data_IF_786108286402
#
_entry.id   IF_786108286402
#
_cell.length_a   1.000
_cell.length_b   1.000
_cell.length_c   1.000
_cell.angle_alpha   90.00
_cell.angle_beta   90.00
_cell.angle_gamma   90.00
#
_symmetry.space_group_name_H-M   'P 1'
#
loop_
_entity.id
_entity.type
_entity.pdbx_description
1 polymer ?
#
# COMPACT_ATOMS: atom_id res chain seq x y z
N UNK A 1 -19.16 -8.92 22.81
CA UNK A 1 -17.77 -9.20 23.02
C UNK A 1 -17.04 -9.69 22.09
N UNK A 2 -16.42 -8.61 20.93
CA UNK A 2 -16.09 -8.74 19.64
C UNK A 2 -15.06 -7.82 18.98
N UNK A 3 -13.70 -8.66 19.96
CA UNK A 3 -12.42 -8.19 19.45
C UNK A 3 -11.98 -8.34 17.74
N UNK A 4 -11.61 -7.29 17.17
CA UNK A 4 -10.31 -7.26 16.42
C UNK A 4 -10.19 -5.69 15.83
N UNK A 5 -10.19 -4.47 16.73
CA UNK A 5 -9.46 -3.63 16.28
C UNK A 5 -7.82 -3.56 16.33
N UNK A 6 -7.94 -4.66 15.60
CA UNK A 6 -6.45 -4.39 14.93
C UNK A 6 -6.11 -3.63 13.63
N UNK A 7 -5.48 -2.25 13.44
CA UNK A 7 -4.89 -1.85 12.40
C UNK A 7 -4.44 -0.80 12.17
N UNK A 8 -3.44 -0.09 12.37
CA UNK A 8 -2.56 1.75 12.28
C UNK A 8 -2.75 1.85 13.92
N UNK A 9 -1.58 2.14 14.63
CA UNK A 9 -1.29 2.58 15.85
C UNK A 9 -0.93 4.17 15.58
N UNK A 10 -1.72 4.72 16.57
CA UNK A 10 -1.68 6.45 16.80
C UNK A 10 -0.06 6.81 16.71
N UNK A 11 0.45 6.10 17.69
CA UNK A 11 1.93 6.19 17.22
C UNK A 11 2.43 6.30 16.28
N UNK A 12 2.09 5.29 15.26
CA UNK A 12 2.78 5.59 13.89
C UNK A 12 2.42 6.55 13.19
N UNK A 13 1.57 7.17 13.37
CA UNK A 13 0.64 7.56 12.78
C UNK A 13 1.27 9.42 13.00
N UNK A 14 1.33 9.29 14.54
CA UNK A 14 2.03 10.76 15.23
C UNK A 14 3.49 10.80 14.92
N UNK A 15 4.30 9.53 14.44
CA UNK A 15 5.32 9.68 14.04
C UNK A 15 5.68 9.76 11.99
N UNK A 16 4.36 9.33 11.45
CA UNK A 16 4.65 9.68 10.00
C UNK A 16 4.10 10.93 10.04
N UNK A 17 3.04 11.56 10.53
CA UNK A 17 3.01 12.90 10.54
C UNK A 17 4.30 14.20 11.32
N UNK A 18 5.20 13.53 11.97
CA UNK A 18 6.19 14.23 12.13
C UNK A 18 7.14 14.47 11.00
N UNK A 19 7.84 13.29 10.32
CA UNK A 19 8.74 13.03 9.78
C UNK A 19 8.47 12.38 8.16
N UNK A 20 7.41 12.44 7.72
CA UNK A 20 6.89 11.77 6.49
C UNK A 20 6.53 13.05 5.92
N UNK A 21 7.10 13.25 4.40
CA UNK A 21 6.73 15.02 3.21
C UNK A 21 6.23 14.42 2.78
N UNK A 22 4.65 14.76 2.43
CA UNK A 22 3.70 14.12 1.57
C UNK A 22 3.49 15.54 0.70
N UNK A 23 3.77 14.84 -0.96
CA UNK A 23 3.62 16.03 -2.13
C UNK A 23 2.38 15.71 -2.42
N UNK A 24 1.97 16.52 -3.55
CA UNK A 24 0.45 16.42 -4.51
C UNK A 24 1.24 16.98 -6.04
N UNK A 25 1.10 15.57 -7.06
CA UNK A 25 1.07 16.25 -8.26
C UNK A 25 0.03 15.74 -9.10
N UNK A 26 -0.93 16.52 -9.77
CA UNK A 26 -2.08 15.42 -10.35
C UNK A 26 -2.52 14.03 -10.16
N UNK A 27 -2.99 14.15 -9.11
CA UNK A 27 -3.93 12.90 -8.65
C UNK A 27 -2.96 11.91 -8.16
N UNK A 28 -1.52 11.84 -8.16
CA UNK A 28 -0.48 10.96 -7.45
C UNK A 28 -0.02 11.67 -5.85
N UNK A 29 0.05 11.30 -4.98
CA UNK A 29 0.40 11.52 -3.93
C UNK A 29 1.89 10.65 -3.74
N UNK A 30 2.89 11.79 -3.63
CA UNK A 30 4.21 10.86 -3.47
C UNK A 30 4.75 11.24 -1.93
N UNK A 31 4.65 10.16 -1.23
CA UNK A 31 5.25 10.63 0.09
C UNK A 31 6.67 9.92 0.31
N UNK A 32 7.72 11.26 0.04
CA UNK A 32 8.45 10.83 0.02
C UNK A 32 9.24 11.42 1.36
N UNK A 33 9.91 10.79 2.27
CA UNK A 33 10.90 10.54 3.58
C UNK A 33 12.19 11.00 3.10
N UNK A 34 11.84 12.51 2.96
CA UNK A 34 13.24 13.13 3.35
C UNK A 34 13.06 13.25 5.07
N UNK A 35 13.94 12.65 5.56
CA UNK A 35 14.67 12.54 7.16
C UNK A 35 15.32 13.64 7.24
N UNK A 36 14.80 14.47 7.79
CA UNK A 36 14.63 16.03 8.58
C UNK A 36 16.72 16.14 8.63
N UNK A 37 16.75 15.33 9.18
CA UNK A 37 18.22 14.90 9.91
C UNK A 37 19.04 14.28 8.58
N UNK A 38 20.16 15.29 8.59
CA UNK A 38 21.37 15.14 7.38
C UNK A 38 22.16 13.66 7.97
N UNK A 39 21.49 12.47 7.66
CA UNK A 39 21.98 11.15 7.83
C UNK A 39 23.35 11.28 6.99
N UNK A 40 24.25 10.84 7.64
CA UNK A 40 25.61 10.26 6.74
C UNK A 40 25.30 9.43 5.36
N UNK A 41 25.26 9.68 4.80
CA UNK A 41 25.44 8.31 3.71
C UNK A 41 25.81 7.38 3.74
N UNK A 42 25.01 6.11 3.89
CA UNK A 42 24.20 5.71 2.58
C UNK A 42 23.20 5.53 3.79
N UNK A 43 22.12 6.05 4.43
CA UNK A 43 21.08 5.62 5.56
C UNK A 43 19.95 5.47 4.45
N UNK A 44 19.35 4.45 4.94
CA UNK A 44 18.21 4.09 4.16
C UNK A 44 17.01 4.99 4.32
N UNK A 45 16.61 5.86 2.95
CA UNK A 45 15.24 5.87 2.62
C UNK A 45 14.40 5.70 2.25
N UNK A 46 13.40 5.68 3.45
CA UNK A 46 11.68 5.11 2.66
C UNK A 46 11.13 5.85 1.76
N UNK A 47 10.38 5.24 0.70
CA UNK A 47 9.88 5.92 -0.51
C UNK A 47 8.99 5.31 -0.78
N UNK A 48 7.31 6.53 -0.82
CA UNK A 48 6.44 5.63 -0.69
C UNK A 48 5.48 6.49 -2.15
N UNK A 49 5.64 6.34 -3.01
CA UNK A 49 5.21 6.66 -4.43
C UNK A 49 3.79 5.75 -4.60
N UNK A 50 2.56 6.27 -4.74
CA UNK A 50 1.22 5.72 -4.52
C UNK A 50 0.53 6.89 -5.34
N UNK A 51 -0.72 6.38 -5.82
CA UNK A 51 -1.47 7.10 -6.39
C UNK A 51 -2.96 7.17 -5.75
N UNK A 52 -4.00 7.77 -5.70
CA UNK A 52 -4.86 7.32 -4.66
C UNK A 52 -6.38 8.62 -5.76
N UNK A 53 -7.56 6.92 -6.22
CA UNK A 53 -8.44 7.51 -7.12
C UNK A 53 -9.66 6.78 -6.53
N UNK A 54 -10.52 7.32 -6.44
CA UNK A 54 -11.86 6.52 -6.65
C UNK A 54 -12.08 4.85 -7.13
N UNK A 55 -12.00 4.26 -6.21
CA UNK A 55 -12.00 2.77 -6.73
C UNK A 55 -10.75 1.98 -7.51
N UNK A 56 -9.84 2.87 -7.49
CA UNK A 56 -8.34 2.82 -7.86
C UNK A 56 -7.25 3.19 -7.38
N UNK A 57 -6.38 2.42 -6.38
CA UNK A 57 -5.12 2.63 -6.10
C UNK A 57 -3.85 2.07 -6.81
N UNK A 58 -3.26 2.69 -6.68
CA UNK A 58 -1.58 2.39 -7.86
C UNK A 58 -0.73 2.60 -6.69
N UNK A 59 0.13 1.44 -6.84
CA UNK A 59 1.42 1.39 -5.81
C UNK A 59 2.67 1.32 -6.45
N UNK A 60 3.38 2.45 -6.81
CA UNK A 60 4.45 2.10 -7.56
C UNK A 60 5.79 1.62 -7.12
N UNK A 61 5.90 2.85 -5.57
CA UNK A 61 7.05 2.23 -5.05
C UNK A 61 6.87 2.22 -3.06
N UNK A 62 7.68 1.61 -2.82
CA UNK A 62 6.74 1.22 -1.07
C UNK A 62 8.04 1.06 -0.51
N UNK A 63 9.30 1.08 -0.75
CA UNK A 63 10.37 1.08 0.12
C UNK A 63 10.26 1.49 1.37
N UNK A 64 10.73 0.52 2.42
CA UNK A 64 10.64 1.10 3.61
C UNK A 64 11.97 0.52 4.64
N UNK A 65 12.48 1.65 5.20
CA UNK A 65 13.47 1.39 6.15
C UNK A 65 13.27 0.54 7.05
N UNK A 66 13.56 -0.80 7.11
CA UNK A 66 13.52 -1.55 8.33
C UNK A 66 13.41 -0.94 9.41
N UNK A 67 14.29 0.07 10.10
CA UNK A 67 14.82 0.59 11.44
C UNK A 67 13.19 1.43 11.89
N UNK A 68 12.59 1.90 10.88
CA UNK A 68 11.22 2.78 11.32
C UNK A 68 9.94 2.15 11.76
N UNK A 69 9.17 2.62 12.77
CA UNK A 69 8.27 2.16 13.53
C UNK A 69 6.97 1.77 13.11
N UNK A 70 6.63 2.44 11.81
CA UNK A 70 5.44 2.09 11.07
C UNK A 70 5.52 1.30 10.06
N UNK A 71 4.76 0.70 9.78
CA UNK A 71 4.53 -0.58 8.06
C UNK A 71 3.83 0.58 7.04
N UNK A 72 4.46 -0.13 5.52
CA UNK A 72 3.88 0.35 4.38
C UNK A 72 2.66 0.75 4.77
N UNK A 73 1.41 -0.12 4.95
CA UNK A 73 -0.31 0.16 5.30
C UNK A 73 -0.20 1.48 6.19
N UNK A 74 0.06 1.81 7.14
CA UNK A 74 0.41 3.12 8.11
C UNK A 74 0.84 4.25 7.19
N UNK A 75 1.88 4.29 6.35
CA UNK A 75 1.88 5.10 5.35
C UNK A 75 0.67 5.18 4.12
N UNK A 76 0.13 4.00 3.59
CA UNK A 76 -0.85 3.99 2.66
C UNK A 76 -2.43 4.69 3.40
N UNK A 77 -2.35 4.39 4.77
CA UNK A 77 -3.63 4.90 5.54
C UNK A 77 -3.45 6.30 5.61
N UNK A 78 -2.19 7.33 5.88
CA UNK A 78 -2.08 8.59 5.88
C UNK A 78 -2.31 9.23 4.65
N UNK A 79 -1.99 8.59 3.82
CA UNK A 79 -1.66 9.04 2.12
C UNK A 79 -3.05 8.87 1.67
N UNK A 80 -3.61 8.36 2.08
CA UNK A 80 -5.05 7.89 1.38
C UNK A 80 -6.40 9.09 2.27
N UNK A 81 -5.74 9.32 3.47
CA UNK A 81 -7.09 10.03 4.03
C UNK A 81 -6.59 11.39 3.94
N UNK A 82 -5.24 11.76 3.39
CA UNK A 82 -5.15 13.12 2.68
C UNK A 82 -5.60 13.08 1.50
N UNK A 83 -5.09 12.24 0.48
CA UNK A 83 -6.20 12.52 -0.68
C UNK A 83 -7.48 12.46 -0.99
N UNK A 84 -7.63 11.41 -0.18
CA UNK A 84 -9.49 11.70 -0.03
C UNK A 84 -10.02 12.61 0.06
N UNK A 85 -9.47 13.50 1.45
CA UNK A 85 -9.80 14.99 1.91
C UNK A 85 -9.69 15.50 1.21
N UNK A 86 -8.92 16.31 0.11
CA UNK A 86 -8.04 16.75 -0.57
C UNK A 86 -9.11 17.37 -2.07
N UNK A 87 -9.05 15.71 -2.51
CA UNK A 87 -10.17 15.69 -3.30
C UNK A 87 -11.18 15.00 -3.45
N UNK A 88 -11.99 15.20 -1.76
CA UNK A 88 -13.64 14.79 -1.86
C UNK A 88 -14.14 14.08 -1.87
N UNK A 89 -13.39 12.72 -1.83
CA UNK A 89 -13.17 11.51 -2.03
C UNK A 89 -13.66 10.44 -0.66
N UNK A 90 -13.67 11.13 0.45
CA UNK A 90 -13.22 10.17 2.21
C UNK A 90 -14.41 9.16 2.43
N UNK A 91 -14.34 8.21 2.45
CA UNK A 91 -14.91 7.06 2.52
C UNK A 91 -15.21 6.16 0.99
N UNK A 92 -14.30 6.56 0.21
CA UNK A 92 -14.59 6.17 -1.23
C UNK A 92 -13.15 5.06 -1.54
N UNK A 93 -13.43 3.49 -0.85
CA UNK A 93 -12.33 2.40 -1.25
C UNK A 93 -12.02 2.03 -2.49
N UNK A 94 -11.05 1.16 -2.65
CA UNK A 94 -10.59 0.48 -4.18
C UNK A 94 -11.50 -0.53 -4.54
N UNK A 95 -11.83 -0.88 -5.94
CA UNK A 95 -12.11 -2.15 -6.15
C UNK A 95 -11.02 -2.80 -7.06
N UNK A 96 -9.72 -2.25 -6.85
CA UNK A 96 -8.71 -2.85 -7.67
C UNK A 96 -7.46 -2.05 -6.66
N UNK A 97 -6.37 -2.93 -6.65
CA UNK A 97 -5.59 -2.71 -6.01
C UNK A 97 -4.29 -2.95 -7.12
N UNK A 98 -3.37 -1.59 -7.60
CA UNK A 98 -2.60 -2.07 -8.68
C UNK A 98 -1.07 -1.93 -8.02
N UNK A 99 -0.15 -2.97 -7.62
CA UNK A 99 1.07 -3.07 -7.81
C UNK A 99 1.55 -3.02 -9.11
N UNK A 100 2.62 -2.13 -8.58
CA UNK A 100 2.93 -1.37 -10.43
C UNK A 100 4.58 -2.06 -10.46
N UNK A 101 5.04 -2.13 -12.06
CA UNK A 101 6.11 -2.48 -12.04
C UNK A 101 7.30 -2.98 -10.71
N UNK A 102 6.76 -4.20 -10.41
CA UNK A 102 6.99 -4.57 -9.40
C UNK A 102 8.67 -5.37 -9.86
N UNK A 103 9.22 -5.21 -9.34
CA UNK A 103 10.75 -5.36 -9.09
C UNK A 103 11.35 -6.78 -8.27
N UNK A 104 10.76 -7.14 -7.18
CA UNK A 104 10.78 -7.95 -6.22
C UNK A 104 11.02 -9.49 -7.24
N UNK A 105 12.30 -9.91 -7.03
CA UNK A 105 12.59 -11.01 -7.81
C UNK A 105 11.84 -12.62 -7.40
N UNK A 106 11.76 -12.60 -6.23
CA UNK A 106 10.91 -13.80 -5.48
C UNK A 106 9.61 -13.17 -5.37
N UNK A 107 9.19 -12.22 -5.79
CA UNK A 107 7.65 -12.17 -6.08
C UNK A 107 7.17 -12.49 -7.52
N UNK A 108 8.21 -11.82 -8.24
CA UNK A 108 8.26 -12.61 -9.99
C UNK A 108 8.62 -13.47 -10.59
N UNK A 109 9.61 -14.58 -9.52
CA UNK A 109 10.11 -16.03 -9.44
C UNK A 109 8.91 -17.06 -9.20
N UNK A 110 8.15 -16.49 -8.25
CA UNK A 110 6.99 -16.80 -7.13
C UNK A 110 5.60 -17.79 -7.83
N UNK A 111 5.18 -16.17 -8.70
CA UNK A 111 4.19 -16.17 -9.65
C UNK A 111 4.03 -16.14 -11.18
N UNK A 112 5.27 -16.35 -11.17
CA UNK A 112 5.83 -17.17 -13.05
C UNK A 112 4.98 -17.68 -13.24
N UNK A 113 4.15 -17.72 -14.74
CA UNK A 113 3.47 -18.62 -14.87
C UNK A 113 1.83 -18.89 -14.08
N UNK A 114 1.54 -17.95 -13.10
CA UNK A 114 0.32 -19.13 -12.54
C UNK A 114 -0.51 -17.83 -13.05
N UNK A 115 -2.08 -18.62 -12.94
CA UNK A 115 -3.16 -18.15 -13.04
C UNK A 115 -4.42 -18.16 -11.86
N UNK A 116 -5.42 -17.78 -11.94
CA UNK A 116 -6.53 -17.86 -10.79
C UNK A 116 -6.06 -17.92 -9.90
N UNK A 117 -6.95 -19.13 -8.99
CA UNK A 117 -6.70 -18.93 -7.13
C UNK A 117 -5.17 -19.54 -6.84
N UNK A 118 -4.40 -20.36 -8.47
CA UNK A 118 -2.99 -20.68 -7.66
C UNK A 118 -2.34 -19.04 -7.86
N UNK A 119 -2.46 -18.23 -8.93
CA UNK A 119 -1.83 -17.33 -8.43
C UNK A 119 -1.91 -16.06 -7.12
N UNK A 120 -3.49 -16.01 -7.06
CA UNK A 120 -3.47 -15.48 -5.93
C UNK A 120 -2.94 -16.28 -4.28
N UNK A 121 -2.79 -17.75 -4.26
CA UNK A 121 -2.42 -17.98 -3.41
C UNK A 121 -0.85 -17.81 -3.01
N UNK A 122 -0.25 -17.96 -4.44
CA UNK A 122 1.26 -17.80 -4.17
C UNK A 122 1.76 -16.32 -4.38
N UNK A 123 0.79 -15.57 -5.02
CA UNK A 123 1.36 -14.00 -4.46
C UNK A 123 0.69 -13.85 -3.21
N UNK A 124 0.24 -14.21 -2.14
CA UNK A 124 -0.17 -13.55 -1.22
C UNK A 124 1.60 -14.19 -0.06
N UNK A 125 1.45 -15.24 -0.74
CA UNK A 125 3.22 -15.86 0.02
C UNK A 125 4.06 -14.89 0.23
N UNK A 126 4.42 -14.14 -0.75
CA UNK A 126 5.42 -12.61 -1.42
C UNK A 126 5.47 -11.86 -0.29
N UNK A 127 6.56 -11.27 -0.32
CA UNK A 127 6.87 -9.95 0.06
C UNK A 127 5.81 -8.78 0.41
N UNK A 128 5.75 -8.50 -1.46
CA UNK A 128 4.39 -7.88 -2.24
C UNK A 128 3.13 -8.07 -1.27
N UNK A 129 2.45 -9.36 -1.55
CA UNK A 129 1.25 -9.98 -1.18
C UNK A 129 0.58 -9.45 0.49
N UNK A 130 2.24 -9.88 1.18
CA UNK A 130 2.07 -9.85 2.37
C UNK A 130 1.58 -8.44 2.66
N UNK A 131 2.61 -7.67 2.15
CA UNK A 131 2.33 -6.05 2.60
C UNK A 131 1.34 -6.13 2.07
N UNK A 132 0.75 -6.57 0.55
CA UNK A 132 -0.69 -6.01 0.40
C UNK A 132 -2.02 -6.40 1.52
N UNK A 133 -1.78 -7.57 1.95
CA UNK A 133 -2.92 -7.97 3.06
C UNK A 133 -2.82 -7.19 4.36
N UNK A 134 -1.66 -6.50 4.57
CA UNK A 134 -1.69 -5.66 5.64
C UNK A 134 -2.42 -4.34 5.23
N UNK A 135 -2.11 -3.86 3.85
CA UNK A 135 -2.81 -2.98 3.67
C UNK A 135 -4.44 -3.64 3.59
N UNK A 136 -4.91 -3.93 3.02
CA UNK A 136 -6.69 -4.58 2.73
C UNK A 136 -7.06 -5.05 4.31
N UNK A 137 -5.93 -5.46 4.77
CA UNK A 137 -6.62 -5.44 6.67
C UNK A 137 -6.98 -4.08 7.39
N UNK A 138 -5.68 -3.31 7.14
CA UNK A 138 -5.96 -1.81 7.88
C UNK A 138 -7.41 -0.62 7.26
N UNK A 139 -7.99 -1.24 5.65
CA UNK A 139 -8.87 -1.08 5.56
C UNK A 139 -10.32 -1.79 5.24
N UNK A 140 -10.30 -3.19 5.95
CA UNK A 140 -11.12 -4.29 5.90
C UNK A 140 -11.77 -4.45 4.70
N UNK A 141 -11.21 -4.79 3.69
CA UNK A 141 -11.36 -5.08 2.32
C UNK A 141 -10.74 -6.30 2.10
N UNK A 142 -11.63 -6.99 1.32
CA UNK A 142 -11.87 -8.16 1.00
C UNK A 142 -11.12 -8.80 -0.98
N UNK A 143 -10.24 -8.94 -1.17
CA UNK A 143 -9.72 -9.94 -1.89
C UNK A 143 -10.81 -10.63 -2.76
N UNK A 144 -10.83 -10.68 -4.11
CA UNK A 144 -11.64 -11.27 -5.27
C UNK A 144 -10.75 -12.33 -5.95
N UNK A 145 -10.05 -11.08 -6.13
CA UNK A 145 -9.14 -11.87 -7.28
C UNK A 145 -7.62 -11.43 -7.49
N UNK A 146 -6.49 -12.03 -8.12
CA UNK A 146 -5.06 -11.47 -8.45
C UNK A 146 -5.03 -11.73 -10.11
N UNK A 147 -4.66 -10.98 -10.90
CA UNK A 147 -4.15 -11.02 -12.02
C UNK A 147 -2.80 -10.38 -11.98
N UNK A 148 -1.88 -10.94 -12.75
CA UNK A 148 -0.54 -10.37 -13.18
C UNK A 148 -0.22 -10.44 -14.58
N UNK A 149 -0.35 -8.65 -15.28
CA UNK A 149 0.18 -8.31 -16.65
C UNK A 149 1.89 -8.05 -16.56
N UNK A 150 2.35 -8.72 -17.27
CA UNK A 150 4.02 -8.65 -16.87
C UNK A 150 4.50 -8.79 -15.69
N UNK A 151 4.72 -7.44 -15.69
CA UNK A 151 5.60 -7.23 -14.09
C UNK A 151 4.18 -6.09 -12.73
N UNK A 152 3.04 -6.25 -13.48
CA UNK A 152 2.06 -5.76 -12.15
C UNK A 152 1.25 -6.74 -12.01
N UNK A 153 1.21 -6.57 -10.62
CA UNK A 153 -0.30 -7.35 -10.36
C UNK A 153 -1.81 -6.63 -9.86
N UNK A 154 -2.66 -6.52 -10.52
CA UNK A 154 -4.16 -6.20 -10.31
C UNK A 154 -5.00 -7.29 -9.16
N UNK A 155 -4.84 -6.37 -7.94
CA UNK A 155 -5.20 -7.31 -6.99
C UNK A 155 -6.79 -6.34 -6.80
N UNK A 156 -7.58 -7.47 -7.42
CA UNK A 156 -9.49 -6.91 -7.27
C UNK A 156 -10.04 -7.30 -5.91
N UNK A 157 -10.57 -6.49 -6.16
CA UNK A 157 -11.69 -6.24 -3.72
C UNK A 157 -12.97 -6.64 -4.70
N UNK A 158 -13.53 -7.44 -3.75
CA UNK A 158 -15.06 -7.39 -3.40
C UNK A 158 -15.45 -6.58 -3.38
N UNK A 159 -16.65 -5.43 -3.73
CA UNK A 159 -17.36 -4.59 -3.35
C UNK A 159 -17.81 -4.70 -1.93
N UNK A 160 -17.71 -4.05 -0.98
CA UNK A 160 -18.07 -3.87 0.68
C UNK A 160 -19.82 -4.76 0.23
N UNK A 161 -19.61 -5.90 0.69
CA UNK A 161 -21.89 -5.70 0.63
C UNK A 161 -22.07 -4.62 1.66
N UNK A 162 -22.63 -3.61 1.14
CA UNK A 162 -23.25 -2.60 2.10
C UNK A 162 -23.68 -1.45 1.36
N UNK A 163 -25.08 -1.66 0.65
CA UNK A 163 -26.22 -1.09 0.74
C UNK A 163 -27.64 -2.17 0.63
#
# INVERSE_FOLDING_TARGET
>A
MHQARNTVKQENIDYINRHVTHSYENEAVQGEIWSSEPAPLPAPRSLFANVYQPHQWKFMVNVRDPSCPYYASDVTYKQYELVSKYLDFSGVYPRVIIRENVSNTETLRMTERLSGDALMDAFFRTPNGKSTQHILACFNLKVRRVVRQRNDFYVYINPFPGN
#
